data_IF_855280384946
#
_entry.id   IF_855280384946
#
_cell.length_a   1.000
_cell.length_b   1.000
_cell.length_c   1.000
_cell.angle_alpha   90.00
_cell.angle_beta   90.00
_cell.angle_gamma   90.00
#
_symmetry.space_group_name_H-M   'P 1'
#
loop_
_entity.id
_entity.type
_entity.pdbx_description
1 polymer ?
#
# COMPACT_ATOMS: atom_id res chain seq x y z
N UNK A 1 11.60 6.71 3.19
CA UNK A 1 11.26 7.00 2.00
C UNK A 1 11.58 8.65 0.97
N UNK A 2 11.51 9.59 2.28
CA UNK A 2 12.07 10.80 1.97
C UNK A 2 13.33 11.17 1.58
N UNK A 3 14.44 10.86 2.74
CA UNK A 3 15.53 10.15 2.31
C UNK A 3 16.37 9.94 1.15
N UNK A 4 15.48 8.84 0.57
CA UNK A 4 16.18 7.84 -0.40
C UNK A 4 16.11 9.11 -1.76
N UNK A 5 14.78 9.55 -2.06
CA UNK A 5 14.22 10.48 -2.33
C UNK A 5 15.16 11.74 -2.56
N UNK A 6 15.59 12.36 -2.17
CA UNK A 6 16.51 13.37 -1.34
C UNK A 6 17.58 13.19 -2.19
N UNK A 7 18.56 12.24 -1.95
CA UNK A 7 19.83 11.40 -2.53
C UNK A 7 19.40 11.42 -3.96
N UNK A 8 18.43 10.33 -4.39
CA UNK A 8 18.18 10.86 -5.80
C UNK A 8 18.32 12.01 -6.34
N UNK A 9 17.41 12.95 -5.59
CA UNK A 9 17.46 14.43 -6.38
C UNK A 9 18.68 14.76 -6.03
N UNK A 10 19.48 14.97 -5.66
CA UNK A 10 21.18 15.19 -5.41
C UNK A 10 21.63 14.78 -6.76
N UNK A 11 21.62 13.50 -7.38
CA UNK A 11 22.62 13.14 -8.27
C UNK A 11 22.88 12.15 -7.64
N UNK A 12 22.33 10.77 -6.87
CA UNK A 12 22.36 9.49 -6.64
C UNK A 12 21.61 8.45 -7.28
N UNK A 13 22.66 7.91 -7.90
CA UNK A 13 21.83 6.81 -8.90
C UNK A 13 21.42 5.15 -7.99
N UNK A 14 20.22 6.27 -7.06
CA UNK A 14 19.18 5.13 -6.18
C UNK A 14 18.17 5.00 -7.17
N UNK A 15 17.36 3.99 -6.28
CA UNK A 15 15.85 3.89 -6.31
C UNK A 15 15.41 2.96 -5.76
N UNK A 16 13.79 2.56 -5.17
CA UNK A 16 13.61 1.75 -4.50
C UNK A 16 12.44 0.49 -5.16
N UNK A 17 12.28 -0.61 -4.91
CA UNK A 17 11.43 -1.41 -6.31
C UNK A 17 9.86 -1.50 -4.25
N UNK A 18 8.68 -1.05 -5.36
CA UNK A 18 7.79 -1.31 -4.79
C UNK A 18 7.18 -3.25 -5.02
N UNK A 19 6.51 -3.35 -3.81
CA UNK A 19 6.71 -5.27 -3.92
C UNK A 19 4.85 -4.81 -4.14
N UNK A 20 4.47 -5.16 -4.96
CA UNK A 20 2.56 -5.05 -5.05
C UNK A 20 2.70 -6.48 -4.81
N UNK A 21 2.82 -7.16 -4.31
CA UNK A 21 2.03 -8.74 -4.01
C UNK A 21 0.88 -8.59 -2.33
N UNK A 22 0.14 -9.61 -2.28
CA UNK A 22 -0.39 -9.93 -0.98
C UNK A 22 0.10 -11.55 -0.98
N UNK A 23 0.78 -12.06 -1.96
CA UNK A 23 1.22 -13.61 -1.53
C UNK A 23 2.55 -13.47 -0.54
N UNK A 24 2.08 -14.62 0.28
CA UNK A 24 2.73 -14.96 1.17
C UNK A 24 4.19 -15.08 0.87
N UNK A 25 4.65 -16.08 0.46
CA UNK A 25 5.91 -16.52 -0.25
C UNK A 25 7.01 -15.25 -0.64
N UNK A 26 5.88 -14.21 -1.63
CA UNK A 26 6.32 -13.40 -2.07
C UNK A 26 6.99 -11.94 -1.54
N UNK A 27 6.49 -11.97 -0.31
CA UNK A 27 6.22 -10.79 0.59
C UNK A 27 7.73 -11.36 1.81
N UNK A 28 7.56 -12.82 2.36
CA UNK A 28 8.56 -13.50 2.64
C UNK A 28 9.79 -13.17 1.84
N UNK A 29 9.97 -13.76 0.41
CA UNK A 29 11.28 -13.14 -0.74
C UNK A 29 11.31 -12.07 -0.54
N UNK A 30 10.92 -11.00 -0.45
CA UNK A 30 11.00 -9.94 -0.62
C UNK A 30 11.85 -9.08 0.71
N UNK A 31 11.30 -9.25 1.78
CA UNK A 31 11.95 -8.98 3.48
C UNK A 31 13.35 -10.15 3.49
N UNK A 32 13.54 -11.64 3.01
CA UNK A 32 14.39 -12.18 3.16
C UNK A 32 15.44 -11.76 2.49
N UNK A 33 15.22 -10.92 0.94
CA UNK A 33 16.31 -10.78 0.04
C UNK A 33 17.22 -9.66 0.58
N UNK A 34 16.43 -8.83 1.59
CA UNK A 34 17.20 -7.60 2.21
C UNK A 34 17.15 -7.44 3.52
N UNK A 35 17.52 -8.45 4.36
CA UNK A 35 17.33 -9.10 5.60
C UNK A 35 18.59 -8.56 5.57
N UNK A 36 19.89 -9.05 5.39
CA UNK A 36 20.73 -8.66 5.81
C UNK A 36 21.71 -7.48 5.10
N UNK A 37 20.64 -6.88 4.80
CA UNK A 37 21.15 -5.12 3.94
C UNK A 37 20.35 -4.24 5.26
N UNK A 38 20.84 -2.98 4.97
CA UNK A 38 20.44 -1.85 5.40
C UNK A 38 19.14 -0.99 4.89
N UNK A 39 18.60 -1.85 3.42
CA UNK A 39 17.92 -1.33 2.45
C UNK A 39 16.43 -0.96 3.09
N UNK A 40 15.55 -0.52 3.09
CA UNK A 40 13.98 -0.10 3.54
C UNK A 40 13.64 -1.22 2.56
N UNK A 41 12.44 -1.92 2.98
CA UNK A 41 11.83 -2.79 2.05
C UNK A 41 10.43 -2.26 2.12
N UNK A 42 9.97 -1.79 0.65
CA UNK A 42 8.53 -1.26 0.26
C UNK A 42 7.70 -2.45 -0.36
N UNK A 43 6.47 -2.27 0.33
CA UNK A 43 4.90 -3.44 0.50
C UNK A 43 4.11 -2.58 0.17
N UNK A 44 3.34 -2.72 -0.58
CA UNK A 44 2.52 -1.90 -0.85
C UNK A 44 0.97 -3.10 -1.05
N UNK A 45 -0.28 -2.17 -1.03
CA UNK A 45 -1.73 -3.15 -1.28
C UNK A 45 -2.48 -1.87 -1.87
N UNK A 46 -3.28 -2.76 -2.78
CA UNK A 46 -4.16 -1.62 -3.77
C UNK A 46 -5.50 -1.91 -2.98
N UNK A 47 -6.14 -0.73 -3.24
CA UNK A 47 -7.46 -0.65 -2.72
C UNK A 47 -8.88 -2.16 -3.34
N UNK A 48 -8.59 -2.72 -4.20
CA UNK A 48 -8.99 -4.03 -4.42
C UNK A 48 -8.66 -5.06 -3.56
N UNK A 49 -7.47 -5.35 -3.12
CA UNK A 49 -7.06 -6.43 -2.15
C UNK A 49 -7.55 -6.02 -1.08
N UNK A 50 -7.17 -4.85 -0.76
CA UNK A 50 -7.39 -4.39 1.09
C UNK A 50 -7.72 -3.12 1.43
N UNK A 51 -8.87 -3.05 1.75
CA UNK A 51 -10.03 -2.42 2.04
C UNK A 51 -10.43 -2.45 3.85
N UNK A 52 -11.21 -1.02 3.73
CA UNK A 52 -12.10 -1.21 5.09
C UNK A 52 -13.42 -2.32 5.22
N UNK A 53 -13.60 -3.44 4.33
CA UNK A 53 -14.25 -4.23 3.92
C UNK A 53 -13.86 -5.45 4.12
N UNK A 54 -11.97 -5.44 3.61
CA UNK A 54 -11.87 -7.03 4.11
C UNK A 54 -10.58 -6.87 2.31
N UNK A 55 -11.51 -6.24 1.23
CA UNK A 55 -11.24 -6.84 0.06
C UNK A 55 -11.34 -7.75 -0.52
N UNK A 56 -10.63 -8.37 -1.86
CA UNK A 56 -10.54 -9.62 -1.98
C UNK A 56 -9.87 -10.89 -1.17
N UNK A 57 -9.11 -9.88 -0.68
CA UNK A 57 -8.21 -11.02 0.56
C UNK A 57 -8.81 -11.50 2.19
N UNK A 58 -9.82 -10.63 2.24
CA UNK A 58 -10.49 -10.64 3.48
C UNK A 58 -9.86 -9.41 4.50
N UNK A 59 -8.77 -9.05 4.12
CA UNK A 59 -7.99 -8.07 5.19
C UNK A 59 -8.60 -6.54 5.21
N UNK A 60 -8.39 -5.78 6.65
CA UNK A 60 -8.12 -4.63 6.55
C UNK A 60 -6.93 -4.01 6.40
N UNK A 61 -6.68 -2.50 6.43
CA UNK A 61 -5.20 -2.42 6.16
C UNK A 61 -4.62 -2.83 7.72
N UNK A 62 -5.25 -2.96 8.49
CA UNK A 62 -4.65 -3.26 10.03
C UNK A 62 -4.20 -4.69 10.08
N UNK A 63 -5.13 -5.37 9.41
CA UNK A 63 -4.64 -6.92 8.99
C UNK A 63 -3.59 -6.86 8.06
N UNK A 64 -3.68 -6.00 7.15
CA UNK A 64 -2.54 -6.65 5.98
C UNK A 64 -1.22 -6.07 6.96
N UNK A 65 -0.99 -5.12 7.92
CA UNK A 65 0.05 -4.62 8.31
C UNK A 65 0.53 -5.39 9.44
N UNK A 66 -0.49 -6.52 10.35
CA UNK A 66 0.05 -7.87 11.02
C UNK A 66 0.39 -8.91 10.26
N UNK A 67 -0.22 -9.15 9.58
CA UNK A 67 0.03 -10.01 8.72
C UNK A 67 1.56 -9.87 7.58
N UNK A 68 2.16 -8.79 7.23
CA UNK A 68 3.09 -8.52 6.71
C UNK A 68 4.11 -8.41 7.71
N UNK A 69 3.88 -8.17 9.15
CA UNK A 69 5.24 -7.96 10.76
C UNK A 69 5.03 -9.15 10.70
N UNK A 70 4.02 -10.55 10.93
CA UNK A 70 4.46 -11.39 11.33
C UNK A 70 5.00 -12.61 10.14
N UNK A 71 4.75 -12.18 8.82
CA UNK A 71 6.03 -12.63 8.34
C UNK A 71 7.56 -12.02 8.37
N UNK A 72 7.05 -10.73 8.52
CA UNK A 72 8.53 -10.23 9.36
C UNK A 72 9.50 -10.87 10.08
N UNK A 73 8.79 -11.10 11.62
CA UNK A 73 9.02 -11.92 12.57
C UNK A 73 10.07 -13.21 12.04
N UNK A 74 9.10 -14.07 11.14
CA UNK A 74 9.69 -14.90 10.82
C UNK A 74 10.33 -14.98 10.18
N UNK A 75 11.21 -14.30 9.43
CA UNK A 75 12.23 -13.82 8.58
C UNK A 75 13.26 -13.02 9.37
N UNK A 76 13.26 -12.65 10.84
CA UNK A 76 14.12 -12.09 11.38
C UNK A 76 14.22 -10.55 10.85
N UNK A 77 13.22 -9.94 9.79
CA UNK A 77 13.48 -8.51 9.51
C UNK A 77 12.64 -7.40 10.67
N UNK A 78 13.76 -6.55 10.88
CA UNK A 78 13.00 -5.66 11.79
C UNK A 78 11.87 -4.89 11.27
N UNK A 79 10.93 -4.69 11.67
CA UNK A 79 9.91 -4.04 11.41
C UNK A 79 10.18 -2.46 11.02
N UNK A 80 10.99 -1.87 11.80
CA UNK A 80 10.99 -0.84 11.31
C UNK A 80 11.81 -0.25 9.96
N UNK A 81 12.23 -1.67 9.25
CA UNK A 81 12.74 -0.97 8.32
C UNK A 81 11.55 -1.48 6.76
N UNK A 82 10.44 -1.81 7.61
CA UNK A 82 9.88 -2.24 6.51
C UNK A 82 8.59 -0.76 5.89
N UNK A 83 8.49 -0.55 4.98
CA UNK A 83 7.54 0.76 4.24
C UNK A 83 6.22 -0.07 3.97
N UNK A 84 5.04 1.12 4.55
CA UNK A 84 3.46 -0.21 4.16
C UNK A 84 2.74 1.04 3.11
N UNK A 85 2.88 0.73 2.46
CA UNK A 85 2.35 2.21 1.24
C UNK A 85 0.65 1.46 0.71
N UNK A 86 -0.47 2.22 -0.10
CA UNK A 86 -1.25 2.31 -0.38
C UNK A 86 -0.99 2.38 -1.73
N UNK A 87 -1.65 1.48 -2.65
CA UNK A 87 -1.77 1.43 -4.36
C UNK A 87 -2.76 2.16 -4.84
N UNK A 88 -3.17 3.43 -5.81
CA UNK A 88 -4.71 3.33 -6.43
C UNK A 88 -5.76 3.86 -5.62
N UNK A 89 -5.62 4.30 -4.16
CA UNK A 89 -6.54 4.73 -3.52
C UNK A 89 -7.69 6.07 -3.89
N UNK A 90 -8.81 5.54 -3.75
CA UNK A 90 -9.82 6.31 -4.55
C UNK A 90 -11.18 5.28 -5.08
N UNK A 91 -11.80 6.06 -6.20
CA UNK A 91 -13.02 5.31 -6.17
C UNK A 91 -12.74 4.11 -6.82
N UNK A 92 -12.03 3.17 -7.24
CA UNK A 92 -11.70 2.58 -7.85
C UNK A 92 -12.47 1.36 -7.97
N UNK A 93 -12.73 0.63 -7.07
CA UNK A 93 -13.50 -0.33 -6.19
C UNK A 93 -15.14 0.12 -6.24
N UNK A 94 -15.45 1.04 -6.75
CA UNK A 94 -17.23 1.78 -6.47
C UNK A 94 -17.40 2.51 -7.77
N UNK A 95 -16.63 2.48 -8.21
CA UNK A 95 -17.13 3.14 -9.71
C UNK A 95 -18.54 2.85 -10.38
N UNK A 96 -18.86 1.63 -9.78
CA UNK A 96 -20.32 1.75 -10.09
C UNK A 96 -21.46 2.11 -9.62
N UNK A 97 -20.99 2.71 -8.40
CA UNK A 97 -21.87 3.80 -7.38
C UNK A 97 -21.69 5.31 -8.07
N UNK A 98 -23.41 6.08 -7.39
CA UNK A 98 -22.25 7.77 -7.86
C UNK A 98 -21.52 7.98 -7.13
N UNK A 99 -21.00 9.29 -7.44
CA UNK A 99 -19.49 9.86 -6.88
C UNK A 99 -19.93 10.21 -5.19
N UNK A 100 -20.74 11.07 -5.09
CA UNK A 100 -20.98 10.91 -3.58
C UNK A 100 -20.18 9.56 -2.88
N UNK A 101 -21.18 8.62 -3.03
CA UNK A 101 -21.12 7.17 -2.28
C UNK A 101 -19.36 6.63 -2.33
N UNK A 102 -19.19 6.83 -3.62
CA UNK A 102 -17.77 6.01 -4.03
C UNK A 102 -16.99 7.25 -3.34
N UNK A 103 -16.95 7.96 -3.02
CA UNK A 103 -15.72 9.55 -2.56
C UNK A 103 -16.31 9.06 -1.07
N UNK A 104 -17.27 8.72 -0.30
CA UNK A 104 -17.52 8.65 1.20
C UNK A 104 -16.61 7.65 1.14
N UNK A 105 -16.72 6.15 0.65
CA UNK A 105 -16.32 5.44 0.53
C UNK A 105 -14.34 5.07 0.77
N UNK A 106 -14.00 5.91 -0.45
CA UNK A 106 -12.59 6.56 -0.54
C UNK A 106 -11.75 6.95 0.84
N UNK A 107 -13.26 7.94 1.11
CA UNK A 107 -11.95 8.90 2.15
C UNK A 107 -12.37 8.01 3.52
N UNK A 108 -12.67 6.86 3.90
CA UNK A 108 -12.86 6.06 5.46
C UNK A 108 -11.97 4.96 4.11
N UNK A 109 -11.15 4.40 3.54
CA UNK A 109 -10.11 3.36 2.85
C UNK A 109 -9.35 4.44 3.33
N UNK A 110 -8.72 5.56 2.72
CA UNK A 110 -7.61 6.02 2.92
C UNK A 110 -7.41 6.70 4.75
N UNK A 111 -8.84 7.02 5.20
CA UNK A 111 -8.39 7.00 6.63
C UNK A 111 -7.59 5.52 7.16
N UNK A 112 -8.71 4.98 6.61
CA UNK A 112 -8.09 3.43 7.39
C UNK A 112 -6.85 2.87 7.17
N UNK A 113 -6.27 3.49 6.07
CA UNK A 113 -4.59 3.05 5.63
C UNK A 113 -3.62 3.96 6.73
N UNK A 114 -4.04 5.07 6.43
CA UNK A 114 -3.20 6.33 7.68
C UNK A 114 -3.53 5.62 9.13
N UNK A 115 -4.45 5.32 10.03
CA UNK A 115 -4.76 4.68 10.92
C UNK A 115 -4.09 3.51 10.98
N UNK A 116 -3.80 2.76 10.32
CA UNK A 116 -2.95 1.30 10.22
C UNK A 116 -1.15 1.63 10.30
N UNK A 117 -0.87 2.97 9.66
CA UNK A 117 0.14 3.21 9.64
C UNK A 117 1.25 3.31 7.92
N UNK A 118 0.12 3.13 7.28
CA UNK A 118 0.70 3.29 5.79
C UNK A 118 1.44 4.27 5.44
N UNK A 119 2.57 4.62 5.43
CA UNK A 119 3.09 6.10 5.23
C UNK A 119 3.60 6.56 3.71
N UNK A 120 3.25 5.45 2.75
CA UNK A 120 2.63 5.74 1.49
C UNK A 120 1.46 5.64 0.96
N UNK A 121 0.86 6.88 0.05
CA UNK A 121 -0.18 6.78 -0.10
C UNK A 121 -0.20 7.26 -1.69
N UNK A 122 -0.92 6.41 -2.58
CA UNK A 122 -0.85 6.79 -3.83
C UNK A 122 -2.57 7.44 -3.65
N UNK A 123 -2.72 8.58 -4.15
CA UNK A 123 -4.23 9.59 -4.21
C UNK A 123 -4.47 9.29 -5.82
N UNK A 124 -5.80 8.24 -6.45
CA UNK A 124 -5.93 8.55 -7.75
C UNK A 124 -7.49 8.02 -7.69
N UNK A 125 -7.91 9.18 -7.97
CA UNK A 125 -9.49 9.54 -8.15
C UNK A 125 -9.52 9.80 -10.00
N UNK A 126 -9.18 9.37 -10.33
CA UNK A 126 -8.95 9.79 -12.22
C UNK A 126 -10.02 9.53 -12.98
N UNK A 127 -10.72 7.91 -12.27
CA UNK A 127 -11.32 7.44 -12.93
C UNK A 127 -12.85 7.88 -12.55
N UNK A 128 -13.80 7.69 -13.61
CA UNK A 128 -15.26 8.17 -13.68
C UNK A 128 -16.40 7.24 -12.80
N UNK A 129 -17.13 7.83 -11.80
CA UNK A 129 -17.94 7.58 -10.97
C UNK A 129 -19.53 6.70 -11.77
N UNK A 130 -20.40 6.36 -11.32
CA UNK A 130 -21.49 6.26 -11.89
C UNK A 130 -22.45 7.80 -12.05
N UNK A 131 -22.53 8.31 -13.45
CA UNK A 131 -23.53 9.73 -13.75
C UNK A 131 -22.01 10.66 -13.81
N UNK A 132 -20.89 10.42 -13.46
CA UNK A 132 -19.66 11.09 -14.07
C UNK A 132 -19.08 10.70 -15.65
N UNK A 133 -19.06 12.02 -16.33
CA UNK A 133 -18.76 12.21 -17.70
C UNK A 133 -17.61 10.75 -18.09
N UNK A 134 -17.88 10.20 -18.95
CA UNK A 134 -17.20 9.20 -19.33
C UNK A 134 -15.71 9.84 -19.61
N UNK A 135 -14.38 9.38 -19.55
CA UNK A 135 -12.92 9.89 -19.95
C UNK A 135 -12.42 8.57 -20.78
#
# INVERSE_FOLDING_TARGET
MKTLIARHKAGEHIGICSVCSAHPLVIEAALAFDRNSTRKVLIEATSNQVNQFGGYTGMTPADFREFVFTIADKVGFARERIILGGDHLGPNCWQQENANAAMEKSVELVKAYVRAGFSKIHLDASMSCAGDPYR
#
